data_IF_679053767837
#
_entry.id   IF_679053767837
#
_cell.length_a   1.000
_cell.length_b   1.000
_cell.length_c   1.000
_cell.angle_alpha   90.00
_cell.angle_beta   90.00
_cell.angle_gamma   90.00
#
_symmetry.space_group_name_H-M   'P 1'
#
loop_
_entity.id
_entity.type
_entity.pdbx_description
1 polymer ?
#
# COMPACT_ATOMS: atom_id res chain seq x y z
N UNK A 1 -19.12 -13.30 -5.46
CA UNK A 1 -18.14 -12.06 -5.71
C UNK A 1 -16.78 -12.28 -5.36
N UNK A 2 -16.51 -12.17 -3.91
CA UNK A 2 -15.30 -11.97 -3.38
C UNK A 2 -14.08 -13.59 -3.53
N UNK A 3 -15.06 -14.63 -4.17
CA UNK A 3 -14.11 -15.78 -4.06
C UNK A 3 -13.86 -15.76 -5.83
N UNK A 4 -14.69 -14.92 -6.65
CA UNK A 4 -14.56 -14.97 -8.13
C UNK A 4 -12.80 -14.60 -8.40
N UNK A 5 -12.74 -13.49 -7.99
CA UNK A 5 -11.46 -12.46 -7.85
C UNK A 5 -10.70 -13.45 -7.08
N UNK A 6 -10.54 -14.25 -6.55
CA UNK A 6 -9.14 -15.12 -6.08
C UNK A 6 -9.14 -15.76 -7.43
N UNK A 7 -10.14 -16.71 -7.43
CA UNK A 7 -9.95 -17.80 -8.50
C UNK A 7 -9.34 -17.52 -9.72
N UNK A 8 -9.61 -15.70 -10.43
CA UNK A 8 -9.11 -15.50 -11.25
C UNK A 8 -7.44 -14.94 -11.23
N UNK A 9 -7.37 -14.42 -9.82
CA UNK A 9 -5.59 -14.27 -9.75
C UNK A 9 -5.28 -15.42 -9.42
N UNK A 10 -5.70 -16.57 -9.24
CA UNK A 10 -5.16 -18.29 -8.95
C UNK A 10 -4.68 -18.27 -10.12
N UNK A 11 -5.93 -18.13 -11.37
CA UNK A 11 -5.49 -18.72 -12.48
C UNK A 11 -4.81 -17.78 -13.60
N UNK A 12 -4.61 -16.99 -13.61
CA UNK A 12 -3.27 -15.41 -13.51
C UNK A 12 -1.83 -15.77 -13.37
N UNK A 13 -1.90 -16.43 -11.74
CA UNK A 13 -0.55 -16.47 -11.45
C UNK A 13 -0.31 -18.19 -11.77
N UNK A 14 -1.18 -18.98 -12.03
CA UNK A 14 -0.65 -19.91 -12.76
C UNK A 14 -0.19 -20.05 -14.43
N UNK A 15 -0.73 -19.18 -14.98
CA UNK A 15 -0.25 -18.57 -16.16
C UNK A 15 1.17 -18.47 -16.24
N UNK A 16 1.67 -17.51 -14.85
CA UNK A 16 2.64 -15.91 -15.04
C UNK A 16 3.90 -17.60 -14.21
N UNK A 17 3.05 -18.16 -13.65
CA UNK A 17 4.59 -19.45 -13.05
C UNK A 17 5.17 -20.21 -14.21
N UNK A 18 3.99 -20.77 -15.46
CA UNK A 18 4.09 -21.81 -16.26
C UNK A 18 5.22 -20.93 -17.01
N UNK A 19 4.92 -19.25 -17.55
CA UNK A 19 5.95 -18.70 -18.46
C UNK A 19 6.78 -18.59 -18.05
N UNK A 20 7.44 -18.28 -16.57
CA UNK A 20 8.83 -18.31 -16.25
C UNK A 20 9.57 -19.69 -15.92
N UNK A 21 8.61 -20.24 -15.71
CA UNK A 21 9.24 -21.93 -15.92
C UNK A 21 9.97 -22.38 -17.34
N UNK A 22 8.90 -22.00 -18.50
CA UNK A 22 9.46 -22.09 -19.92
C UNK A 22 10.68 -21.48 -20.32
N UNK A 23 10.55 -20.14 -19.61
CA UNK A 23 11.64 -19.10 -20.08
C UNK A 23 12.98 -19.85 -18.99
N UNK A 24 12.81 -19.96 -17.82
CA UNK A 24 13.76 -20.53 -17.30
C UNK A 24 14.53 -21.69 -17.88
N UNK A 25 13.72 -22.56 -18.05
CA UNK A 25 14.01 -23.91 -19.42
C UNK A 25 14.59 -23.52 -20.62
N UNK A 26 14.17 -22.44 -21.03
CA UNK A 26 15.04 -21.89 -22.62
C UNK A 26 15.91 -21.62 -22.42
N UNK A 27 16.00 -20.62 -20.96
CA UNK A 27 17.31 -20.10 -20.27
C UNK A 27 18.70 -20.94 -19.92
N UNK A 28 18.09 -22.07 -19.48
CA UNK A 28 18.93 -23.10 -18.98
C UNK A 28 19.71 -24.67 -20.46
N UNK A 29 18.89 -24.64 -21.28
CA UNK A 29 18.78 -25.53 -22.41
C UNK A 29 19.35 -25.05 -23.30
N UNK A 30 20.89 -23.97 -23.17
CA UNK A 30 20.62 -23.13 -24.03
C UNK A 30 22.35 -23.46 -24.12
N UNK A 31 22.97 -24.29 -24.52
CA UNK A 31 24.77 -24.96 -24.65
C UNK A 31 24.88 -23.91 -26.02
N UNK A 32 24.73 -23.13 -27.19
CA UNK A 32 24.75 -22.48 -27.56
C UNK A 32 24.17 -21.46 -28.62
N UNK A 33 23.09 -20.69 -27.85
CA UNK A 33 22.20 -19.55 -29.07
C UNK A 33 22.22 -18.39 -28.01
N UNK A 34 22.55 -17.35 -28.96
CA UNK A 34 23.11 -15.74 -28.49
C UNK A 34 22.52 -15.15 -26.82
N UNK A 35 23.69 -14.95 -26.43
CA UNK A 35 24.17 -14.43 -24.98
C UNK A 35 22.84 -13.01 -24.99
N UNK A 36 22.77 -12.41 -25.69
CA UNK A 36 22.06 -11.78 -26.25
C UNK A 36 20.64 -11.80 -25.61
N UNK A 37 20.12 -13.16 -26.79
CA UNK A 37 18.38 -13.91 -26.23
C UNK A 37 18.49 -13.84 -25.13
N UNK A 38 19.53 -15.02 -24.52
CA UNK A 38 19.26 -15.38 -23.64
C UNK A 38 19.13 -14.05 -22.33
N UNK A 39 19.92 -13.26 -22.40
CA UNK A 39 19.63 -12.02 -21.54
C UNK A 39 18.64 -11.72 -21.47
N UNK A 40 17.70 -11.70 -23.22
CA UNK A 40 16.59 -10.81 -23.27
C UNK A 40 15.82 -11.55 -22.48
N UNK A 41 16.25 -12.63 -22.40
CA UNK A 41 14.63 -13.83 -22.17
C UNK A 41 14.99 -13.82 -20.29
N UNK A 42 16.04 -13.70 -19.86
CA UNK A 42 15.81 -13.50 -18.49
C UNK A 42 15.50 -12.60 -17.81
N UNK A 43 15.83 -10.94 -18.46
CA UNK A 43 15.41 -10.02 -17.92
C UNK A 43 13.61 -10.28 -18.38
N UNK A 44 13.18 -10.84 -19.53
CA UNK A 44 11.93 -10.89 -19.31
C UNK A 44 11.10 -12.01 -18.12
N UNK A 45 11.75 -12.81 -17.65
CA UNK A 45 11.70 -14.08 -16.78
C UNK A 45 12.04 -12.84 -15.25
N UNK A 46 12.68 -11.35 -15.58
CA UNK A 46 12.87 -10.91 -13.62
C UNK A 46 11.75 -10.11 -14.15
N UNK A 47 11.04 -9.61 -14.84
CA UNK A 47 9.79 -9.11 -15.27
C UNK A 47 8.56 -9.65 -14.97
N UNK A 48 8.39 -11.27 -15.47
CA UNK A 48 6.99 -11.36 -15.28
C UNK A 48 7.41 -12.04 -13.59
N UNK A 49 8.91 -12.43 -12.88
CA UNK A 49 8.67 -12.99 -11.74
C UNK A 49 8.39 -11.40 -10.37
N UNK A 50 8.53 -10.10 -10.84
CA UNK A 50 8.19 -9.07 -10.33
C UNK A 50 6.28 -9.00 -10.34
N UNK A 51 5.76 -9.24 -11.43
CA UNK A 51 4.42 -9.43 -11.81
C UNK A 51 3.71 -10.30 -10.98
N UNK A 52 4.61 -11.51 -10.67
CA UNK A 52 4.07 -12.63 -9.68
C UNK A 52 4.27 -12.70 -8.28
N UNK A 53 5.16 -11.48 -7.68
CA UNK A 53 5.12 -11.11 -6.77
C UNK A 53 4.19 -9.91 -6.43
N UNK A 54 3.49 -8.93 -7.67
CA UNK A 54 2.62 -8.08 -6.80
C UNK A 54 1.03 -9.13 -6.99
N UNK A 55 1.46 -10.09 -7.96
CA UNK A 55 -0.49 -10.10 -7.72
C UNK A 55 -0.23 -11.40 -6.30
N UNK A 56 0.69 -11.45 -5.99
CA UNK A 56 0.78 -12.63 -4.44
C UNK A 56 0.37 -12.03 -3.71
N UNK A 57 0.84 -10.58 -3.48
CA UNK A 57 0.67 -9.47 -2.51
C UNK A 57 -0.77 -8.94 -2.85
N UNK A 58 -1.33 -8.78 -4.23
CA UNK A 58 -2.69 -8.61 -4.00
C UNK A 58 -3.80 -9.49 -3.76
N UNK A 59 -3.19 -10.48 -3.44
CA UNK A 59 -3.78 -11.86 -3.27
C UNK A 59 -3.41 -12.09 -1.88
N UNK A 60 -3.00 -11.81 -0.93
CA UNK A 60 -2.41 -11.32 0.44
C UNK A 60 -3.81 -10.25 0.98
N UNK A 61 -3.93 -9.54 0.44
CA UNK A 61 -4.35 -7.83 0.26
C UNK A 61 -6.59 -8.30 0.34
N UNK A 62 -6.73 -9.12 -0.40
CA UNK A 62 -7.78 -10.14 -0.58
C UNK A 62 -8.12 -11.15 0.67
N UNK A 63 -7.39 -11.51 1.12
CA UNK A 63 -7.32 -12.63 2.02
C UNK A 63 -7.93 -11.77 3.37
N UNK A 64 -7.30 -10.32 3.47
CA UNK A 64 -7.56 -9.77 4.38
C UNK A 64 -9.31 -9.36 4.31
N UNK A 65 -9.61 -9.18 3.56
CA UNK A 65 -11.08 -8.72 2.90
C UNK A 65 -11.67 -9.95 3.22
N UNK A 66 -11.63 -11.78 3.07
CA UNK A 66 -12.00 -12.46 3.14
C UNK A 66 -12.29 -12.69 4.75
N UNK A 67 -13.49 -13.04 4.88
CA UNK A 67 -13.48 -13.97 6.51
C UNK A 67 -14.38 -15.00 6.67
N UNK A 68 -14.01 -15.84 7.39
CA UNK A 68 -14.25 -17.19 7.84
C UNK A 68 -13.77 -18.56 7.50
N UNK A 69 -14.17 -19.59 7.19
CA UNK A 69 -13.31 -20.76 6.84
C UNK A 69 -12.98 -20.59 5.07
N UNK A 70 -13.56 -19.37 4.37
CA UNK A 70 -12.78 -19.27 3.23
C UNK A 70 -11.33 -18.74 3.44
N UNK A 71 -11.17 -18.49 4.28
CA UNK A 71 -9.90 -17.73 4.66
C UNK A 71 -8.56 -18.74 5.06
N UNK A 72 -9.48 -19.45 6.14
CA UNK A 72 -8.56 -20.81 6.65
C UNK A 72 -8.21 -21.87 5.45
N UNK A 73 -9.03 -21.77 4.37
CA UNK A 73 -8.07 -22.52 3.36
C UNK A 73 -7.62 -21.91 2.34
N UNK A 74 -7.67 -20.73 1.69
CA UNK A 74 -6.88 -19.42 0.96
C UNK A 74 -5.57 -19.55 1.90
N UNK A 75 -5.54 -18.85 2.84
CA UNK A 75 -4.34 -18.64 3.36
C UNK A 75 -3.14 -19.52 3.62
N UNK A 76 -3.15 -21.28 3.49
CA UNK A 76 -1.66 -21.47 3.41
C UNK A 76 -1.55 -21.26 2.08
N UNK A 77 -2.24 -21.75 0.97
CA UNK A 77 -2.08 -21.78 -0.52
C UNK A 77 -1.50 -20.25 -1.16
N UNK A 78 -1.59 -19.20 -0.40
CA UNK A 78 -1.22 -17.81 -0.56
C UNK A 78 0.45 -18.04 -0.30
N UNK A 79 0.70 -18.47 1.06
CA UNK A 79 1.68 -18.94 1.69
C UNK A 79 2.65 -19.51 0.79
N UNK A 80 2.41 -20.68 0.07
CA UNK A 80 2.64 -21.83 -0.54
C UNK A 80 3.21 -20.96 -1.91
N UNK A 81 2.04 -20.42 -2.59
CA UNK A 81 2.53 -19.45 -3.69
C UNK A 81 3.78 -18.09 -3.66
N UNK A 82 4.11 -17.85 -2.13
CA UNK A 82 5.04 -16.26 -2.02
C UNK A 82 5.99 -17.08 -1.85
N UNK A 83 5.74 -19.10 -1.51
CA UNK A 83 7.10 -19.20 -0.60
C UNK A 83 7.72 -19.67 -2.23
N UNK A 84 7.12 -20.16 -3.19
CA UNK A 84 7.78 -20.39 -4.89
C UNK A 84 7.92 -19.51 -6.01
N UNK A 85 7.02 -18.16 -5.42
CA UNK A 85 8.35 -17.15 -6.31
C UNK A 85 9.26 -16.74 -5.46
N UNK A 86 9.57 -16.90 -4.28
CA UNK A 86 10.75 -16.53 -3.87
C UNK A 86 11.84 -17.66 -4.36
N UNK A 87 11.20 -18.74 -4.66
CA UNK A 87 12.21 -19.70 -5.15
C UNK A 87 12.70 -19.76 -6.58
N UNK A 88 11.74 -19.22 -7.13
CA UNK A 88 12.06 -18.78 -8.76
C UNK A 88 12.41 -17.67 -9.31
N UNK A 89 12.41 -16.80 -7.99
CA UNK A 89 13.34 -15.59 -7.86
C UNK A 89 14.79 -15.69 -7.62
N UNK A 90 14.84 -16.60 -6.63
CA UNK A 90 16.29 -17.46 -6.85
C UNK A 90 16.92 -17.98 -7.29
N UNK A 91 16.05 -18.70 -8.40
CA UNK A 91 16.80 -19.39 -9.73
C UNK A 91 16.93 -18.49 -10.84
N UNK A 92 16.08 -17.55 -10.98
CA UNK A 92 16.43 -16.77 -12.24
C UNK A 92 17.28 -15.41 -11.75
N UNK A 93 17.74 -15.25 -10.65
CA UNK A 93 19.07 -14.17 -10.18
C UNK A 93 20.11 -15.03 -10.57
N UNK A 94 20.47 -16.37 -9.79
CA UNK A 94 21.46 -17.40 -10.32
C UNK A 94 21.65 -17.58 -11.72
N UNK A 95 20.69 -18.00 -12.62
CA UNK A 95 20.81 -17.59 -14.32
C UNK A 95 21.46 -16.99 -14.60
N UNK A 96 21.05 -15.29 -14.44
CA UNK A 96 21.49 -14.04 -14.73
C UNK A 96 23.03 -13.92 -14.21
N UNK A 97 22.87 -14.15 -12.77
CA UNK A 97 24.50 -14.01 -12.44
C UNK A 97 25.72 -15.11 -12.86
N UNK A 98 25.36 -15.96 -13.79
CA UNK A 98 26.11 -17.36 -14.02
C UNK A 98 26.03 -16.43 -15.60
N UNK A 99 25.45 -15.69 -16.42
CA UNK A 99 25.29 -15.12 -17.66
C UNK A 99 25.70 -13.88 -17.36
N UNK A 100 26.24 -13.24 -16.25
CA UNK A 100 27.14 -11.83 -16.28
C UNK A 100 28.66 -12.61 -15.86
N UNK A 101 28.42 -13.72 -15.14
CA UNK A 101 29.88 -13.64 -15.00
C UNK A 101 31.01 -14.46 -16.39
N UNK A 102 30.46 -14.79 -17.27
CA UNK A 102 30.90 -15.42 -18.77
C UNK A 102 30.88 -14.15 -19.36
N UNK A 103 30.63 -12.84 -19.23
CA UNK A 103 30.96 -11.64 -19.64
C UNK A 103 32.57 -10.85 -19.15
N UNK A 104 32.62 -11.18 -17.59
CA UNK A 104 34.02 -10.32 -16.95
C UNK A 104 35.23 -11.10 -17.77
N UNK A 105 35.06 -12.28 -18.02
CA UNK A 105 36.41 -13.08 -18.51
C UNK A 105 35.77 -12.57 -20.49
N UNK A 106 35.49 -12.71 -21.18
CA UNK A 106 35.27 -12.06 -22.50
C UNK A 106 35.51 -10.42 -22.52
N UNK A 107 34.79 -9.52 -21.59
CA UNK A 107 35.44 -8.11 -21.59
C UNK A 107 36.48 -7.66 -21.58
N UNK A 108 37.01 -8.69 -20.27
CA UNK A 108 38.87 -8.48 -19.50
C UNK A 108 39.44 -9.01 -21.13
N UNK A 109 39.26 -9.99 -21.81
CA UNK A 109 40.01 -10.18 -22.73
C UNK A 109 40.12 -9.08 -24.32
N UNK A 110 38.96 -8.57 -24.11
CA UNK A 110 38.43 -7.53 -25.30
C UNK A 110 39.14 -6.94 -25.03
N UNK A 111 39.58 -6.19 -23.82
CA UNK A 111 39.79 -4.91 -23.31
C UNK A 111 41.78 -4.97 -23.12
N UNK A 112 41.46 -6.07 -22.95
CA UNK A 112 43.84 -5.96 -22.65
C UNK A 112 44.12 -6.63 -24.14
N UNK A 113 43.56 -7.32 -24.60
CA UNK A 113 43.83 -7.73 -26.37
C UNK A 113 44.20 -6.52 -27.21
N UNK A 114 43.74 -5.22 -27.33
CA UNK A 114 43.94 -4.06 -28.17
C UNK A 114 44.85 -3.29 -27.69
N UNK A 115 46.14 -3.91 -27.13
CA UNK A 115 47.12 -3.00 -26.80
C UNK A 115 48.42 -3.82 -27.05
N UNK A 116 48.45 -3.85 -28.32
CA UNK A 116 49.81 -4.87 -29.22
C UNK A 116 50.23 -3.96 -30.07
N UNK A 117 51.00 -2.70 -29.99
CA UNK A 117 52.09 -2.26 -30.95
C UNK A 117 51.62 -1.34 -31.62
N UNK A 118 52.88 -0.06 -31.35
CA UNK A 118 53.13 1.20 -32.30
C UNK A 118 53.15 1.82 -33.04
N UNK A 119 52.21 2.78 -32.18
CA UNK A 119 51.91 4.80 -32.16
C UNK A 119 51.99 5.44 -31.92
N UNK A 120 53.02 5.33 -31.01
CA UNK A 120 53.01 5.99 -29.12
C UNK A 120 53.28 7.58 -29.54
N UNK A 121 53.19 8.22 -30.22
CA UNK A 121 54.19 9.67 -30.12
C UNK A 121 53.06 10.76 -30.60
N UNK A 122 52.01 10.25 -31.77
CA UNK A 122 50.42 11.14 -32.07
C UNK A 122 49.76 10.49 -31.23
N UNK A 123 49.77 9.53 -30.45
CA UNK A 123 48.51 9.18 -30.10
C UNK A 123 48.10 9.99 -28.09
N UNK A 124 49.61 10.96 -27.72
CA UNK A 124 49.68 11.45 -26.23
C UNK A 124 48.64 12.72 -26.92
N UNK A 125 48.84 13.50 -27.59
CA UNK A 125 48.74 14.61 -28.15
C UNK A 125 46.91 14.50 -28.14
N UNK A 126 46.37 13.56 -28.74
CA UNK A 126 45.28 13.55 -29.34
C UNK A 126 44.49 12.70 -27.60
N UNK A 127 44.91 11.95 -27.13
CA UNK A 127 44.86 11.45 -25.58
C UNK A 127 44.40 12.33 -24.62
N UNK A 128 45.68 13.72 -24.28
CA UNK A 128 45.53 14.87 -23.75
C UNK A 128 43.99 15.52 -24.02
N UNK A 129 43.70 16.16 -25.61
CA UNK A 129 42.63 16.66 -25.69
C UNK A 129 41.27 16.18 -25.78
N UNK A 130 41.46 14.42 -25.76
CA UNK A 130 40.08 13.86 -25.60
C UNK A 130 39.96 13.65 -23.94
N UNK A 131 40.79 13.69 -23.02
CA UNK A 131 40.70 13.69 -21.80
C UNK A 131 40.22 15.33 -21.33
N UNK A 132 40.71 16.20 -22.27
CA UNK A 132 40.19 17.70 -21.37
C UNK A 132 38.86 17.76 -22.31
N UNK A 133 38.32 16.87 -23.09
CA UNK A 133 36.82 17.17 -23.93
C UNK A 133 36.01 16.42 -22.79
N UNK A 134 37.02 15.08 -22.80
CA UNK A 134 35.64 14.38 -21.30
C UNK A 134 36.03 14.96 -20.02
N UNK A 135 36.62 15.92 -19.66
CA UNK A 135 36.34 16.60 -18.45
C UNK A 135 35.16 18.02 -18.58
N UNK A 136 36.17 18.03 -19.70
CA UNK A 136 34.80 19.65 -20.23
C UNK A 136 33.39 18.94 -20.39
N UNK A 137 32.93 17.71 -20.37
CA UNK A 137 31.36 17.69 -20.95
C UNK A 137 31.05 16.77 -19.36
N UNK A 138 32.10 16.47 -18.69
CA UNK A 138 31.45 16.36 -16.99
C UNK A 138 30.86 17.33 -16.60
N UNK A 139 32.17 18.37 -16.70
CA UNK A 139 31.43 19.32 -15.80
C UNK A 139 30.34 20.01 -16.31
N UNK A 140 29.80 20.12 -18.04
CA UNK A 140 29.02 20.58 -18.56
C UNK A 140 27.48 19.79 -17.82
N UNK A 141 27.89 18.68 -17.69
CA UNK A 141 26.91 17.24 -17.17
C UNK A 141 26.79 17.47 -15.49
N UNK A 142 28.04 18.03 -15.23
CA UNK A 142 27.62 18.44 -13.53
C UNK A 142 26.60 19.51 -13.52
N UNK A 143 27.13 20.51 -14.05
CA UNK A 143 26.40 21.80 -14.22
C UNK A 143 24.83 21.78 -14.29
N UNK A 144 24.21 20.86 -15.19
CA UNK A 144 23.54 20.95 -16.00
C UNK A 144 22.12 19.91 -14.30
N UNK A 145 22.81 19.04 -14.28
CA UNK A 145 22.54 18.33 -12.79
C UNK A 145 22.25 18.83 -11.78
N UNK A 146 23.22 20.19 -11.35
CA UNK A 146 23.28 20.81 -10.22
C UNK A 146 21.73 22.20 -10.20
N UNK A 147 21.98 22.01 -11.73
CA UNK A 147 20.74 23.26 -12.08
C UNK A 147 19.43 22.76 -11.89
N UNK A 148 19.26 21.25 -12.48
CA UNK A 148 18.06 20.66 -11.85
C UNK A 148 18.03 20.25 -10.56
N UNK A 149 19.07 20.15 -9.86
CA UNK A 149 18.99 19.78 -8.45
C UNK A 149 18.75 21.09 -7.83
N UNK A 150 18.70 21.88 -7.74
CA UNK A 150 18.28 23.27 -7.48
C UNK A 150 16.77 23.61 -7.91
N UNK A 151 16.21 23.58 -9.15
CA UNK A 151 15.24 23.72 -9.19
C UNK A 151 14.33 22.75 -8.52
N UNK A 152 14.43 21.40 -8.39
CA UNK A 152 14.23 20.04 -7.73
C UNK A 152 13.95 20.62 -6.41
N UNK A 153 15.02 21.55 -5.45
CA UNK A 153 14.91 21.54 -4.42
C UNK A 153 14.19 23.13 -4.23
N UNK A 154 13.98 23.41 -4.62
CA UNK A 154 13.03 25.04 -5.20
C UNK A 154 11.77 24.63 -4.80
N UNK A 155 10.95 23.74 -5.88
CA UNK A 155 10.16 23.37 -6.11
C UNK A 155 9.73 22.01 -4.60
N UNK A 156 10.53 21.60 -4.09
CA UNK A 156 10.18 20.66 -3.20
C UNK A 156 10.08 21.57 -1.79
N UNK A 157 10.80 22.53 -1.54
CA UNK A 157 10.57 23.73 -0.51
C UNK A 157 8.84 24.11 -1.01
N UNK A 158 8.65 24.74 -2.03
CA UNK A 158 7.39 25.29 -2.43
C UNK A 158 6.02 24.57 -1.53
N UNK A 159 6.24 23.24 -2.26
CA UNK A 159 5.35 21.96 -1.47
C UNK A 159 5.69 22.22 -0.21
N UNK A 160 7.07 22.16 0.68
CA UNK A 160 6.45 21.91 2.11
C UNK A 160 6.02 23.47 2.26
N UNK A 161 6.34 24.36 1.97
CA UNK A 161 5.42 25.67 2.62
C UNK A 161 4.27 25.44 2.26
N UNK A 162 3.56 24.89 1.46
CA UNK A 162 1.91 24.71 0.86
C UNK A 162 2.02 23.65 2.20
N UNK A 163 2.52 22.46 2.79
CA UNK A 163 1.98 21.58 3.63
C UNK A 163 1.62 22.03 5.25
N UNK A 164 2.86 22.98 5.66
CA UNK A 164 2.71 23.76 6.31
C UNK A 164 2.03 24.84 6.77
N UNK A 165 1.23 25.22 5.83
CA UNK A 165 0.04 26.25 5.86
C UNK A 165 -0.75 25.15 5.99
N UNK A 166 -0.93 24.21 5.19
CA UNK A 166 -2.12 23.25 5.34
C UNK A 166 -2.35 22.81 6.82
N UNK A 167 -1.46 22.32 7.72
CA UNK A 167 -1.03 21.78 8.91
C UNK A 167 -1.51 22.53 9.54
N UNK A 168 -1.32 24.17 9.37
CA UNK A 168 -1.86 25.34 10.27
C UNK A 168 -3.48 25.02 9.73
N UNK A 169 -3.73 24.67 9.51
CA UNK A 169 -5.36 24.96 8.48
C UNK A 169 -6.17 23.61 9.59
N UNK A 170 -5.63 22.95 9.41
CA UNK A 170 -6.11 21.52 9.66
C UNK A 170 -6.28 21.64 11.63
N UNK A 171 -4.84 22.00 11.64
CA UNK A 171 -4.99 22.41 13.26
C UNK A 171 -6.06 23.33 13.87
N UNK A 172 -6.20 24.48 13.14
CA UNK A 172 -7.60 25.23 13.63
C UNK A 172 -8.59 24.59 13.27
N UNK A 173 -8.89 23.99 12.38
CA UNK A 173 -10.17 23.41 12.01
C UNK A 173 -10.17 22.16 13.02
N UNK A 174 -9.29 21.46 13.64
CA UNK A 174 -9.73 20.64 15.00
C UNK A 174 -9.96 21.50 16.16
N UNK A 175 -9.41 22.62 16.46
CA UNK A 175 -9.35 23.36 17.75
C UNK A 175 -10.80 23.89 17.12
N UNK A 176 -11.16 24.20 16.50
CA UNK A 176 -12.87 24.94 16.37
C UNK A 176 -13.95 23.65 16.18
N UNK A 177 -13.04 22.49 15.89
CA UNK A 177 -14.48 20.89 16.21
C UNK A 177 -14.07 20.77 17.74
N UNK A 178 -13.45 20.73 18.18
CA UNK A 178 -13.30 20.91 19.93
C UNK A 178 -14.35 21.58 20.78
N UNK A 179 -13.68 22.76 20.46
CA UNK A 179 -14.59 23.82 20.93
C UNK A 179 -15.47 23.86 20.78
N UNK A 180 -16.46 23.09 19.50
CA UNK A 180 -17.64 22.87 19.48
C UNK A 180 -18.19 21.72 19.84
N UNK A 181 -17.42 20.67 20.30
CA UNK A 181 -17.57 19.37 20.50
C UNK A 181 -17.69 20.12 22.27
N UNK A 182 -17.08 20.37 22.93
CA UNK A 182 -16.97 20.74 24.18
C UNK A 182 -18.42 21.54 24.53
N UNK A 183 -18.92 22.93 23.85
CA UNK A 183 -19.84 23.52 23.63
C UNK A 183 -21.60 22.69 24.08
N UNK A 184 -21.85 21.21 22.69
CA UNK A 184 -22.46 20.28 22.40
C UNK A 184 -22.67 19.59 23.48
N UNK A 185 -21.60 19.20 24.19
CA UNK A 185 -21.51 18.52 25.54
C UNK A 185 -22.30 19.29 26.61
N UNK A 186 -22.01 20.55 26.57
CA UNK A 186 -22.68 21.56 27.31
C UNK A 186 -24.22 21.68 27.32
N UNK A 187 -24.35 21.93 26.03
CA UNK A 187 -25.85 21.30 25.96
C UNK A 187 -26.54 20.31 26.04
N UNK A 188 -26.28 19.63 26.01
CA UNK A 188 -26.40 17.95 25.96
C UNK A 188 -26.76 17.65 27.71
N UNK A 189 -25.91 18.28 28.46
CA UNK A 189 -26.06 18.61 30.26
C UNK A 189 -27.00 19.46 30.61
N UNK A 190 -27.54 20.23 29.65
CA UNK A 190 -28.65 21.17 30.12
C UNK A 190 -29.84 20.65 29.75
N UNK A 191 -29.64 19.79 28.58
CA UNK A 191 -31.12 19.25 27.71
C UNK A 191 -31.55 17.64 28.88
N UNK A 192 -30.41 17.27 29.01
CA UNK A 192 -30.72 16.34 30.14
C UNK A 192 -31.18 16.61 31.16
N UNK A 193 -30.79 17.46 31.51
CA UNK A 193 -30.91 17.83 33.48
C UNK A 193 -32.59 18.39 32.92
N UNK A 194 -33.07 18.78 31.92
CA UNK A 194 -34.07 19.63 31.70
C UNK A 194 -35.50 18.29 31.24
N UNK A 195 -34.68 17.21 30.82
CA UNK A 195 -35.64 16.20 30.21
C UNK A 195 -35.91 15.43 31.39
N UNK A 196 -35.05 15.10 32.88
CA UNK A 196 -35.38 14.48 33.92
C UNK A 196 -36.17 15.62 34.30
N UNK A 197 -36.47 16.77 34.35
CA UNK A 197 -37.32 17.53 35.16
C UNK A 197 -38.70 17.69 34.65
N UNK A 198 -38.93 17.35 33.36
CA UNK A 198 -39.93 16.76 32.54
C UNK A 198 -40.60 15.30 33.38
N UNK A 199 -39.83 14.81 32.93
CA UNK A 199 -39.78 13.03 33.42
C UNK A 199 -40.69 13.09 34.38
N UNK A 200 -39.87 13.99 35.93
CA UNK A 200 -40.30 13.65 37.27
C UNK A 200 -41.64 14.31 36.94
N UNK A 201 -42.05 15.47 36.59
CA UNK A 201 -43.41 16.00 36.78
C UNK A 201 -44.51 15.29 35.62
N UNK A 202 -43.80 14.26 34.79
CA UNK A 202 -44.94 13.62 34.25
C UNK A 202 -45.30 12.26 35.19
N UNK A 203 -44.58 11.74 35.78
CA UNK A 203 -44.67 10.83 37.01
C UNK A 203 -45.40 11.13 38.13
N UNK A 204 -44.99 12.31 38.58
CA UNK A 204 -46.04 12.99 39.79
C UNK A 204 -47.51 13.57 39.10
N UNK A 205 -47.69 13.71 37.74
CA UNK A 205 -49.00 13.80 37.21
C UNK A 205 -49.83 12.39 37.48
N UNK A 206 -48.82 11.84 36.71
CA UNK A 206 -49.80 10.02 36.59
C UNK A 206 -49.97 9.47 37.78
N UNK A 207 -49.08 9.68 38.93
CA UNK A 207 -49.37 9.48 40.29
C UNK A 207 -50.63 9.76 40.87
N UNK A 208 -51.05 10.94 40.76
CA UNK A 208 -51.75 11.73 41.47
C UNK A 208 -53.51 11.78 40.36
N UNK A 209 -53.13 11.53 39.07
CA UNK A 209 -54.32 10.85 38.00
C UNK A 209 -54.94 9.48 38.57
N UNK A 210 -53.67 8.69 38.93
CA UNK A 210 -54.05 7.17 39.47
C UNK A 210 -54.77 7.34 41.00
N UNK A 211 -54.08 8.31 41.51
CA UNK A 211 -54.95 8.43 43.05
C UNK A 211 -56.22 8.73 43.23
N UNK A 212 -56.91 9.85 42.18
CA UNK A 212 -57.87 10.43 41.99
C UNK A 212 -58.86 9.16 41.61
N UNK A 213 -58.59 8.02 40.49
CA UNK A 213 -59.57 6.95 40.35
C UNK A 213 -59.33 6.44 41.01
N UNK A 214 -58.73 6.14 42.08
CA UNK A 214 -58.47 4.79 43.05
C UNK A 214 -60.01 5.15 44.15
N UNK A 215 -59.29 6.52 44.48
CA UNK A 215 -60.36 7.07 45.87
C UNK A 215 -61.57 6.91 45.18
N UNK A 216 -61.71 7.37 43.36
CA UNK A 216 -63.47 7.21 43.34
C UNK A 216 -64.06 6.05 43.35
N UNK A 217 -63.05 5.30 42.80
CA UNK A 217 -63.54 3.90 43.08
C UNK A 217 -63.77 3.21 44.48
N UNK A 218 -63.43 3.47 45.18
CA UNK A 218 -63.23 3.31 46.70
C UNK A 218 -64.68 3.65 47.13
N UNK A 219 -65.11 5.14 47.31
CA UNK A 219 -65.94 5.68 47.40
C UNK A 219 -67.38 5.25 46.74
N UNK A 220 -67.52 4.50 45.50
CA UNK A 220 -68.49 3.83 44.89
C UNK A 220 -68.71 2.85 45.73
N UNK A 221 -67.81 1.88 45.97
CA UNK A 221 -67.63 0.71 46.39
C UNK A 221 -68.04 0.44 47.37
N UNK A 222 -67.68 1.62 48.92
CA UNK A 222 -68.06 1.96 50.08
C UNK A 222 -69.91 2.22 50.31
N UNK A 223 -70.06 3.26 49.23
CA UNK A 223 -71.75 3.80 49.45
C UNK A 223 -72.93 2.43 48.66
N UNK A 224 -72.12 1.34 47.69
CA UNK A 224 -72.56 -0.25 47.38
C UNK A 224 -73.30 -0.43 48.43
N UNK A 225 -71.94 -0.66 49.29
CA UNK A 225 -71.85 -1.78 51.02
C UNK A 225 -72.85 -1.42 51.53
N UNK A 226 -72.73 -0.07 51.81
CA UNK A 226 -73.53 0.34 53.22
C UNK A 226 -75.15 0.43 52.46
N UNK A 227 -75.23 0.95 51.19
CA UNK A 227 -76.56 0.73 50.38
C UNK A 227 -76.89 -0.85 50.57
N UNK A 228 -76.50 -2.03 50.43
CA UNK A 228 -76.92 -3.14 50.10
C UNK A 228 -76.79 -4.05 52.22
N UNK A 229 -76.26 -3.35 52.71
CA UNK A 229 -76.12 -3.56 53.95
C UNK A 229 -77.45 -3.03 54.75
N UNK A 230 -77.83 -2.12 54.41
CA UNK A 230 -79.27 -1.02 54.84
C UNK A 230 -79.86 -1.36 54.17
#
# INVERSE_FOLDING_TARGET
MSSELFDNYEAEYGQLVESIRQRLATANDVDNSDDNNRRTGLRAAEREIDEANELAGQMEMELLSLQGPTRSRAAPRVRQYKADVERLRRDVRKAVSESALGNYDANRKALLGAADIGLEEAAMDTDQRSRLLSGNERLTQGSRRLQQSHRLAMETEAVGAGILTDLRSQREQIVNTRDTLMQADGHLDRSNRTLRTMTRRLMTNKMITTGLIVVGVALVILVLYVKLTR
#
